data_IF_297117317355
#
_entry.id   IF_297117317355
#
_cell.length_a   1.000
_cell.length_b   1.000
_cell.length_c   1.000
_cell.angle_alpha   90.00
_cell.angle_beta   90.00
_cell.angle_gamma   90.00
#
_symmetry.space_group_name_H-M   'P 1'
#
loop_
_entity.id
_entity.type
_entity.pdbx_description
1 polymer ?
#
# COMPACT_ATOMS: atom_id res chain seq x y z
N UNK A 1 -5.75 -31.44 2.57
CA UNK A 1 -4.90 -30.32 1.77
C UNK A 1 -4.54 -29.59 2.81
N UNK A 2 -3.20 -29.89 3.21
CA UNK A 2 -2.19 -28.83 3.71
C UNK A 2 -2.00 -27.58 2.86
N UNK A 3 -2.20 -26.24 3.69
CA UNK A 3 -1.64 -24.86 2.97
C UNK A 3 -0.21 -24.55 2.92
N UNK A 4 0.21 -23.72 2.74
CA UNK A 4 1.57 -23.31 2.18
C UNK A 4 1.82 -22.63 4.12
N UNK A 5 2.67 -22.76 4.52
CA UNK A 5 3.40 -22.42 5.88
C UNK A 5 3.30 -20.79 6.17
N UNK A 6 3.72 -20.07 4.44
CA UNK A 6 3.29 -18.68 5.04
C UNK A 6 1.95 -18.15 4.83
N UNK A 7 1.30 -19.00 4.20
CA UNK A 7 -0.11 -18.91 4.53
C UNK A 7 -0.69 -19.07 6.06
N UNK A 8 -0.32 -19.82 6.94
CA UNK A 8 -0.54 -19.97 8.06
C UNK A 8 -0.51 -19.05 8.84
N UNK A 9 0.73 -18.11 8.42
CA UNK A 9 1.96 -17.10 9.23
C UNK A 9 0.55 -15.89 9.19
N UNK A 10 -0.13 -15.72 7.66
CA UNK A 10 -1.20 -14.57 7.40
C UNK A 10 -2.40 -14.74 8.22
N UNK A 11 -2.38 -13.03 9.14
CA UNK A 11 -3.56 -12.93 10.45
C UNK A 11 -4.66 -12.78 9.26
N UNK A 12 -5.86 -13.02 9.82
CA UNK A 12 -6.86 -11.99 9.13
C UNK A 12 -6.82 -10.75 9.04
N UNK A 13 -7.63 -9.77 8.42
CA UNK A 13 -7.60 -8.54 8.52
C UNK A 13 -8.05 -8.23 9.98
N UNK A 14 -7.55 -7.17 10.94
CA UNK A 14 -7.92 -6.54 11.45
C UNK A 14 -8.72 -5.68 11.22
N UNK A 15 -9.15 -4.65 10.41
CA UNK A 15 -10.36 -4.09 10.42
C UNK A 15 -11.43 -4.75 10.00
N UNK A 16 -11.52 -5.78 9.65
CA UNK A 16 -12.60 -6.91 9.22
C UNK A 16 -13.37 -7.54 10.24
N UNK A 17 -12.13 -7.70 11.39
CA UNK A 17 -12.79 -8.32 12.91
C UNK A 17 -14.17 -8.34 13.55
N UNK A 18 -14.34 -6.56 13.19
CA UNK A 18 -15.91 -6.24 14.15
C UNK A 18 -17.07 -6.44 13.15
N UNK A 19 -16.56 -6.70 11.53
CA UNK A 19 -17.74 -6.83 10.56
C UNK A 19 -18.90 -7.81 11.46
N UNK A 20 -18.69 -8.75 11.85
CA UNK A 20 -20.04 -9.37 12.41
C UNK A 20 -20.84 -9.00 13.57
N UNK A 21 -20.34 -8.03 14.28
CA UNK A 21 -20.76 -7.39 15.19
C UNK A 21 -21.58 -6.05 14.89
N UNK A 22 -20.88 -5.71 13.67
CA UNK A 22 -21.64 -4.26 12.91
C UNK A 22 -22.74 -4.97 12.70
N UNK A 23 -22.52 -6.08 11.67
CA UNK A 23 -24.26 -6.30 10.89
C UNK A 23 -24.81 -7.41 11.94
N UNK A 24 -24.87 -7.63 13.03
CA UNK A 24 -25.65 -7.57 13.97
C UNK A 24 -26.07 -6.35 14.80
N UNK A 25 -25.73 -5.27 14.48
CA UNK A 25 -25.96 -4.02 15.20
C UNK A 25 -26.82 -3.35 14.38
N UNK A 26 -26.47 -3.96 12.87
CA UNK A 26 -27.27 -2.71 12.22
C UNK A 26 -28.74 -3.66 11.73
N UNK A 27 -28.98 -5.27 11.95
CA UNK A 27 -30.27 -6.05 12.15
C UNK A 27 -30.76 -5.27 13.16
N UNK A 28 -30.38 -5.12 14.31
CA UNK A 28 -31.24 -4.17 15.16
C UNK A 28 -31.61 -2.92 15.19
N UNK A 29 -31.37 -2.42 14.17
CA UNK A 29 -32.19 -1.09 13.90
C UNK A 29 -31.18 -0.11 14.62
N UNK A 30 -29.53 -0.49 15.09
CA UNK A 30 -28.60 0.34 15.36
C UNK A 30 -28.09 1.20 14.28
N UNK A 31 -27.82 2.51 14.45
CA UNK A 31 -27.31 3.75 13.29
C UNK A 31 -25.56 3.27 13.81
N UNK A 32 -24.97 3.12 12.36
CA UNK A 32 -23.56 2.67 12.38
C UNK A 32 -22.55 3.54 12.06
N UNK A 33 -21.53 4.03 12.53
CA UNK A 33 -20.66 4.94 11.61
C UNK A 33 -19.40 4.16 12.12
N UNK A 34 -18.76 3.89 10.42
CA UNK A 34 -17.62 3.19 10.30
C UNK A 34 -16.57 4.00 9.96
N UNK A 35 -15.73 4.17 11.23
CA UNK A 35 -14.15 5.16 11.49
C UNK A 35 -13.20 4.03 10.87
N UNK A 36 -13.30 2.72 10.46
CA UNK A 36 -12.51 2.01 10.77
C UNK A 36 -12.07 1.13 9.35
N UNK A 37 -12.53 2.11 7.94
CA UNK A 37 -12.81 2.25 6.51
C UNK A 37 -12.28 3.54 5.93
N UNK A 38 -11.22 4.10 5.72
CA UNK A 38 -11.26 5.05 4.73
C UNK A 38 -11.65 4.84 2.86
N UNK A 39 -13.03 5.96 3.25
CA UNK A 39 -13.69 5.52 2.21
C UNK A 39 -13.96 6.88 1.37
N UNK A 40 -13.54 7.12 0.10
CA UNK A 40 -14.06 8.26 -0.27
C UNK A 40 -15.58 8.56 -0.19
N UNK A 41 -16.15 10.10 0.34
CA UNK A 41 -17.25 10.94 0.09
C UNK A 41 -17.42 11.66 -0.59
N UNK A 42 -16.56 12.06 -2.00
CA UNK A 42 -16.87 12.81 -2.64
C UNK A 42 -17.51 11.90 -4.05
N UNK A 43 -17.95 12.43 -5.14
CA UNK A 43 -18.53 11.72 -5.95
C UNK A 43 -17.46 11.54 -6.80
N UNK A 44 -16.99 10.35 -7.52
CA UNK A 44 -16.18 10.30 -8.93
C UNK A 44 -16.78 10.94 -9.91
N UNK A 45 -15.25 11.73 -10.68
CA UNK A 45 -15.55 12.75 -11.63
C UNK A 45 -16.39 11.98 -12.67
N UNK A 46 -17.11 12.73 -13.17
CA UNK A 46 -18.69 12.67 -14.42
C UNK A 46 -17.15 11.89 -15.56
N UNK A 47 -16.41 12.56 -15.55
CA UNK A 47 -15.07 12.49 -16.91
C UNK A 47 -14.77 10.39 -16.76
N UNK A 48 -15.22 9.88 -15.79
CA UNK A 48 -14.63 8.99 -16.23
C UNK A 48 -15.53 7.60 -16.40
N UNK A 49 -17.03 7.93 -15.51
CA UNK A 49 -18.10 7.49 -16.39
C UNK A 49 -18.21 7.24 -17.74
N UNK A 50 -17.70 8.77 -18.12
CA UNK A 50 -18.34 8.76 -19.26
C UNK A 50 -17.21 7.98 -20.40
N UNK A 51 -15.93 8.26 -19.91
CA UNK A 51 -14.89 7.10 -20.72
C UNK A 51 -15.62 5.66 -20.39
N UNK A 52 -15.53 5.13 -19.45
CA UNK A 52 -16.14 4.04 -19.31
C UNK A 52 -17.52 3.86 -20.26
N UNK A 53 -18.74 4.28 -20.53
CA UNK A 53 -19.59 4.35 -21.41
C UNK A 53 -18.90 4.86 -22.35
N UNK A 54 -17.96 4.95 -23.33
CA UNK A 54 -18.02 5.35 -24.49
C UNK A 54 -16.65 4.60 -25.21
N UNK A 55 -16.38 3.28 -23.78
CA UNK A 55 -15.50 2.33 -24.20
C UNK A 55 -16.25 1.45 -24.94
N UNK A 56 -15.62 1.27 -26.46
CA UNK A 56 -16.13 0.49 -27.27
C UNK A 56 -14.88 -0.23 -28.43
N UNK A 57 -14.81 -1.50 -27.57
CA UNK A 57 -13.83 -2.06 -28.67
C UNK A 57 -14.56 -3.46 -29.00
N UNK A 58 -14.47 -3.74 -30.43
CA UNK A 58 -15.36 -5.13 -30.77
C UNK A 58 -14.49 -5.82 -30.05
N UNK A 59 -12.92 -6.42 -30.17
CA UNK A 59 -12.69 -7.45 -29.41
C UNK A 59 -11.28 -6.50 -27.96
N UNK A 60 -11.55 -7.42 -26.82
CA UNK A 60 -10.95 -7.21 -25.81
C UNK A 60 -9.81 -8.24 -25.93
N UNK A 61 -8.71 -7.72 -26.69
CA UNK A 61 -7.27 -7.94 -26.62
C UNK A 61 -6.17 -8.11 -25.29
N UNK A 62 -5.51 -8.61 -25.51
CA UNK A 62 -4.23 -8.85 -24.38
C UNK A 62 -3.66 -7.73 -24.13
N UNK A 63 -3.85 -7.08 -23.28
CA UNK A 63 -2.67 -6.34 -23.29
C UNK A 63 -1.50 -6.35 -23.30
N UNK A 64 -0.02 -5.41 -23.58
CA UNK A 64 0.90 -5.60 -23.53
C UNK A 64 1.81 -6.17 -21.76
N UNK A 65 2.51 -6.53 -21.55
CA UNK A 65 2.86 -7.05 -19.81
C UNK A 65 3.17 -5.85 -19.29
N UNK A 66 3.60 -4.70 -19.57
CA UNK A 66 3.71 -3.67 -18.72
C UNK A 66 2.95 -2.41 -18.63
N UNK A 67 1.70 -2.85 -19.41
CA UNK A 67 0.63 -1.87 -19.92
C UNK A 67 -0.24 -1.64 -21.23
N UNK A 68 -1.01 -0.96 -21.47
CA UNK A 68 -1.46 -0.40 -22.55
C UNK A 68 -0.89 1.09 -22.58
N UNK A 69 -0.31 1.09 -23.87
CA UNK A 69 0.54 2.53 -23.68
C UNK A 69 -0.19 4.18 -23.38
N UNK A 70 -1.20 4.12 -23.87
CA UNK A 70 -2.17 5.15 -23.27
C UNK A 70 -2.26 5.34 -21.76
N UNK A 71 -1.90 3.99 -20.81
CA UNK A 71 -2.46 4.64 -19.35
C UNK A 71 -0.68 4.70 -19.17
N UNK A 72 0.20 4.35 -19.76
CA UNK A 72 1.48 4.82 -19.60
C UNK A 72 1.77 6.27 -19.61
N UNK A 73 1.47 6.70 -20.45
CA UNK A 73 1.89 7.78 -21.35
C UNK A 73 0.77 9.20 -20.00
N UNK A 74 -0.48 8.81 -19.51
CA UNK A 74 -1.05 9.00 -18.91
C UNK A 74 -0.46 9.35 -17.72
N UNK A 75 0.05 8.43 -16.83
CA UNK A 75 1.26 7.99 -15.99
C UNK A 75 2.24 9.11 -16.13
N UNK A 76 3.11 9.14 -17.08
CA UNK A 76 4.32 9.74 -17.54
C UNK A 76 3.55 11.31 -17.16
N UNK A 77 3.02 11.59 -17.78
CA UNK A 77 2.21 12.92 -17.74
C UNK A 77 1.85 13.88 -16.45
N UNK A 78 1.05 12.80 -15.89
CA UNK A 78 0.85 13.33 -14.57
C UNK A 78 1.95 13.26 -13.74
N UNK A 79 3.17 12.63 -14.04
CA UNK A 79 4.42 12.84 -12.89
C UNK A 79 5.04 13.78 -13.21
N UNK A 80 5.23 14.50 -14.51
CA UNK A 80 5.81 15.68 -14.74
C UNK A 80 4.88 16.90 -14.49
N UNK A 81 4.03 16.83 -14.59
CA UNK A 81 3.07 17.69 -13.79
C UNK A 81 3.69 18.32 -12.71
N UNK A 82 4.06 17.30 -11.77
CA UNK A 82 3.94 17.68 -10.20
C UNK A 82 5.59 17.42 -9.97
N UNK A 83 6.31 17.93 -10.81
CA UNK A 83 8.18 17.71 -11.08
C UNK A 83 8.50 16.67 -10.40
N UNK A 84 7.87 15.57 -10.96
CA UNK A 84 9.09 13.96 -10.48
C UNK A 84 9.12 13.25 -11.88
N UNK A 85 9.84 14.04 -13.22
CA UNK A 85 9.60 13.80 -14.24
C UNK A 85 9.89 11.96 -14.28
N UNK A 86 9.38 11.04 -14.87
CA UNK A 86 9.26 9.88 -15.36
C UNK A 86 9.73 8.88 -16.60
N UNK A 87 9.81 7.93 -16.85
CA UNK A 87 9.71 7.77 -18.92
C UNK A 87 9.12 6.63 -18.95
N UNK A 88 8.64 6.43 -19.77
CA UNK A 88 7.70 5.01 -19.90
C UNK A 88 8.41 3.83 -19.35
N UNK A 89 9.47 3.85 -19.29
CA UNK A 89 10.47 2.50 -19.46
C UNK A 89 10.53 1.91 -18.07
N UNK A 90 9.83 3.42 -16.90
CA UNK A 90 10.17 3.59 -15.25
C UNK A 90 8.67 3.02 -15.08
N UNK A 91 7.81 2.94 -15.99
CA UNK A 91 6.20 2.39 -15.55
C UNK A 91 6.31 1.12 -15.90
N UNK A 92 5.12 0.50 -14.77
CA UNK A 92 4.34 -0.90 -14.99
C UNK A 92 3.07 -0.71 -14.01
N UNK A 93 2.15 -1.05 -15.56
CA UNK A 93 0.75 -0.74 -14.90
C UNK A 93 0.29 -2.69 -14.10
N UNK A 94 -0.09 -2.00 -12.99
CA UNK A 94 -1.13 -3.00 -12.50
C UNK A 94 -2.27 -2.85 -12.17
N UNK A 95 -2.85 -4.60 -11.74
CA UNK A 95 -4.28 -4.35 -11.15
C UNK A 95 -4.73 -3.72 -9.74
N UNK A 96 -4.03 -2.25 -9.29
CA UNK A 96 -3.93 -1.48 -8.20
C UNK A 96 -2.83 -1.52 -7.45
N UNK A 97 -1.95 -0.68 -6.52
CA UNK A 97 -1.06 -0.86 -5.69
C UNK A 97 -1.06 -1.95 -4.33
N UNK A 98 -2.00 -2.84 -4.48
CA UNK A 98 -1.77 -4.11 -3.93
C UNK A 98 -0.66 -5.30 -4.64
N UNK A 99 -1.15 -4.87 -6.20
CA UNK A 99 -0.56 -5.87 -6.94
C UNK A 99 1.16 -5.09 -7.35
N UNK A 100 1.32 -4.16 -6.89
CA UNK A 100 2.12 -3.47 -7.54
C UNK A 100 3.20 -3.58 -6.19
N UNK A 101 2.90 -3.47 -4.85
CA UNK A 101 3.48 -3.72 -3.93
C UNK A 101 4.45 -5.24 -3.68
N UNK A 102 3.09 -6.22 -4.16
CA UNK A 102 3.43 -7.75 -4.07
C UNK A 102 4.57 -8.22 -4.87
N UNK A 103 4.76 -7.33 -6.59
CA UNK A 103 5.63 -7.38 -7.23
C UNK A 103 6.59 -6.61 -6.91
N UNK A 104 6.84 -5.75 -5.98
CA UNK A 104 8.37 -4.57 -5.60
C UNK A 104 8.76 -5.78 -4.70
N UNK A 105 7.87 -6.14 -3.70
CA UNK A 105 8.31 -6.78 -2.33
C UNK A 105 9.05 -8.64 -2.93
N UNK A 106 8.50 -8.54 -3.59
CA UNK A 106 9.05 -10.16 -4.23
C UNK A 106 10.20 -10.04 -5.13
N UNK A 107 10.38 -8.83 -5.51
CA UNK A 107 11.74 -8.41 -6.26
C UNK A 107 12.52 -7.93 -5.41
N UNK A 108 12.90 -7.96 -4.19
CA UNK A 108 13.50 -7.30 -3.70
C UNK A 108 13.74 -8.49 -2.48
N UNK A 109 13.08 -9.00 -1.87
CA UNK A 109 13.05 -9.82 -0.46
C UNK A 109 13.25 -11.06 -0.66
N UNK A 110 14.04 -11.72 -0.16
CA UNK A 110 14.59 -13.67 0.06
C UNK A 110 13.67 -13.84 1.45
N UNK A 111 13.75 -15.36 1.38
CA UNK A 111 13.61 -16.06 2.91
C UNK A 111 14.56 -15.53 4.19
N UNK A 112 13.79 -14.85 5.03
CA UNK A 112 15.14 -14.46 5.73
C UNK A 112 15.86 -13.32 6.08
N UNK A 113 15.53 -12.37 4.72
CA UNK A 113 15.57 -10.90 4.82
C UNK A 113 14.86 -10.23 5.68
N UNK A 114 15.46 -8.87 6.14
CA UNK A 114 14.61 -8.17 6.59
C UNK A 114 13.75 -6.40 6.32
N UNK A 115 12.33 -6.10 6.29
CA UNK A 115 12.10 -5.28 6.05
C UNK A 115 11.96 -4.27 7.20
N UNK A 116 12.15 -2.61 7.10
CA UNK A 116 12.05 -1.68 7.90
C UNK A 116 10.84 -1.04 7.95
N UNK A 117 9.08 -1.12 8.57
CA UNK A 117 8.39 -0.52 8.56
C UNK A 117 8.09 -0.05 9.78
N UNK A 118 7.75 1.70 9.56
CA UNK A 118 7.47 2.48 10.94
C UNK A 118 5.50 1.77 10.78
N UNK A 119 5.54 1.59 12.06
CA UNK A 119 4.15 1.09 12.66
C UNK A 119 3.90 2.49 13.66
N UNK A 120 2.24 2.84 13.40
CA UNK A 120 1.16 1.61 12.97
C UNK A 120 1.21 1.96 11.44
N UNK A 121 1.19 0.66 10.66
CA UNK A 121 0.90 0.76 9.14
C UNK A 121 0.08 0.33 8.56
N UNK A 122 0.20 0.24 6.90
CA UNK A 122 -1.47 -0.51 6.52
C UNK A 122 -1.32 -2.09 6.63
N UNK A 123 -2.36 -2.44 6.90
CA UNK A 123 -2.06 -4.07 7.71
C UNK A 123 -1.69 -4.94 6.23
N UNK A 124 -1.90 -5.04 5.09
CA UNK A 124 -1.74 -5.63 4.14
C UNK A 124 -0.11 -5.51 3.84
N UNK A 125 0.94 -4.77 4.31
CA UNK A 125 2.30 -4.84 4.42
C UNK A 125 2.63 -6.09 4.89
N UNK A 126 2.29 -6.58 6.37
CA UNK A 126 2.38 -7.76 7.00
C UNK A 126 1.78 -9.14 6.25
N UNK A 127 0.96 -8.57 5.33
CA UNK A 127 0.62 -10.08 4.33
C UNK A 127 1.84 -10.03 2.87
N UNK A 128 1.79 -9.32 2.26
CA UNK A 128 2.58 -8.84 1.20
C UNK A 128 4.42 -9.34 1.56
N UNK A 129 4.81 -9.08 3.00
CA UNK A 129 6.15 -9.23 3.41
C UNK A 129 6.10 -10.99 3.67
N UNK A 130 4.96 -11.33 4.44
CA UNK A 130 5.18 -12.68 5.15
C UNK A 130 4.91 -14.00 3.83
N UNK A 131 4.60 -12.93 2.54
CA UNK A 131 4.49 -14.00 1.30
C UNK A 131 6.15 -14.43 0.98
N UNK A 132 6.90 -12.92 0.85
CA UNK A 132 8.36 -13.44 0.50
C UNK A 132 8.96 -14.11 1.22
N UNK A 133 8.61 -14.43 2.57
CA UNK A 133 9.50 -15.26 3.27
C UNK A 133 10.00 -14.52 4.65
N UNK A 134 10.33 -13.19 4.13
CA UNK A 134 10.67 -11.81 4.74
C UNK A 134 9.85 -11.66 5.77
N UNK A 135 10.92 -10.70 7.31
CA UNK A 135 10.06 -10.57 8.23
C UNK A 135 10.25 -9.04 8.05
N UNK A 136 9.24 -8.24 9.21
CA UNK A 136 8.98 -7.02 9.41
C UNK A 136 9.99 -7.02 10.92
N UNK A 137 10.57 -5.42 10.44
CA UNK A 137 11.26 -4.94 11.73
C UNK A 137 10.99 -3.95 12.25
N UNK A 138 9.84 -3.62 12.89
CA UNK A 138 9.08 -2.33 12.97
C UNK A 138 9.88 -1.37 13.61
N UNK A 139 9.51 0.10 13.64
CA UNK A 139 10.15 1.35 14.28
C UNK A 139 8.75 1.39 14.61
N UNK A 140 8.96 1.12 16.23
CA UNK A 140 8.00 1.81 17.02
C UNK A 140 7.56 3.18 17.43
N UNK A 141 6.48 3.46 17.18
CA UNK A 141 6.04 4.94 17.58
C UNK A 141 4.68 5.02 18.02
N UNK A 142 4.19 6.43 18.62
CA UNK A 142 3.18 6.70 19.90
C UNK A 142 2.47 7.98 19.19
N UNK A 143 0.99 7.26 19.34
CA UNK A 143 0.40 9.32 19.33
C UNK A 143 1.17 10.70 20.10
N UNK A 144 1.53 10.33 21.33
CA UNK A 144 2.28 11.72 22.13
C UNK A 144 3.54 11.98 21.08
N UNK A 145 3.80 11.04 20.48
CA UNK A 145 4.62 11.61 19.51
C UNK A 145 4.84 11.94 18.30
N UNK A 146 3.08 12.04 17.61
CA UNK A 146 2.62 12.48 16.48
C UNK A 146 3.19 11.18 15.84
N UNK A 147 3.69 10.24 16.35
CA UNK A 147 3.60 9.38 15.36
C UNK A 147 5.46 9.32 14.45
N UNK A 148 6.16 9.96 14.76
CA UNK A 148 7.51 10.24 14.06
C UNK A 148 8.17 9.46 14.31
N UNK A 149 8.90 9.06 13.38
CA UNK A 149 9.35 7.85 12.63
C UNK A 149 11.03 7.37 12.35
N UNK A 150 10.53 9.36 11.64
CA UNK A 150 12.37 9.74 10.82
C UNK A 150 13.46 10.37 12.04
N UNK A 151 13.72 9.21 13.14
CA UNK A 151 14.93 9.83 13.92
C UNK A 151 16.29 8.71 13.49
N UNK A 152 17.03 9.74 13.42
CA UNK A 152 18.67 8.81 13.25
C UNK A 152 18.31 7.26 13.64
N UNK A 153 18.71 7.66 14.91
CA UNK A 153 18.98 6.78 16.13
C UNK A 153 17.93 5.80 16.08
N UNK A 154 16.32 5.96 16.16
CA UNK A 154 15.59 4.59 15.46
C UNK A 154 15.97 4.08 14.39
N UNK A 155 15.78 4.76 13.29
CA UNK A 155 16.32 3.87 11.84
C UNK A 155 17.38 3.29 12.26
N UNK A 156 18.44 3.77 12.62
CA UNK A 156 19.70 3.10 12.55
C UNK A 156 19.81 1.46 13.55
N UNK A 157 19.06 1.97 14.89
CA UNK A 157 18.78 0.89 16.04
C UNK A 157 18.13 -0.16 15.21
N UNK A 158 17.22 -0.17 13.53
CA UNK A 158 16.79 -1.12 12.75
C UNK A 158 17.57 -1.61 11.96
N UNK A 159 18.32 -0.98 11.49
CA UNK A 159 19.58 -1.73 10.56
C UNK A 159 20.75 -2.65 11.25
N UNK A 160 20.48 -3.77 10.23
CA UNK A 160 21.24 -4.96 10.17
C UNK A 160 21.74 -5.56 9.25
N UNK A 161 22.67 -6.81 9.02
CA UNK A 161 22.90 -7.25 8.29
C UNK A 161 21.85 -8.47 7.17
N UNK A 162 20.69 -8.22 7.34
CA UNK A 162 19.34 -8.98 7.49
C UNK A 162 18.56 -7.63 6.26
N UNK A 163 18.91 -6.71 6.72
CA UNK A 163 18.15 -5.25 6.04
C UNK A 163 17.67 -5.24 4.92
N UNK A 164 17.17 -5.45 3.76
CA UNK A 164 17.02 -4.89 2.41
C UNK A 164 16.49 -3.63 2.04
N UNK A 165 15.23 -3.30 2.90
CA UNK A 165 14.74 -2.30 2.27
C UNK A 165 13.96 -1.60 3.30
N UNK A 166 13.27 -0.06 3.42
CA UNK A 166 12.85 0.32 4.18
C UNK A 166 11.08 1.06 3.42
N UNK A 167 9.97 0.37 3.94
CA UNK A 167 8.71 1.01 3.18
C UNK A 167 7.93 2.21 4.45
N UNK A 168 7.87 3.07 3.89
CA UNK A 168 7.05 3.87 4.57
C UNK A 168 5.92 4.64 3.53
N UNK A 169 4.53 4.97 3.90
CA UNK A 169 3.44 6.11 3.28
C UNK A 169 3.64 7.72 3.56
N UNK A 170 3.61 8.18 2.49
CA UNK A 170 3.85 10.13 2.80
C UNK A 170 2.64 10.72 1.73
N UNK A 171 1.58 11.38 2.65
CA UNK A 171 1.26 10.68 4.10
C UNK A 171 1.22 9.75 3.98
N UNK A 172 1.23 9.31 5.59
CA UNK A 172 1.03 7.78 6.40
C UNK A 172 -0.11 7.34 5.97
N UNK A 173 -0.68 6.02 6.12
CA UNK A 173 -1.60 5.17 6.12
C UNK A 173 -1.34 4.58 7.40
N UNK A 174 -2.03 4.62 8.56
CA UNK A 174 -3.04 5.25 9.16
C UNK A 174 -2.89 6.66 9.50
N UNK A 175 -1.52 6.99 10.35
CA UNK A 175 -1.46 8.18 10.86
C UNK A 175 -1.90 9.83 10.38
N UNK A 176 -2.00 9.25 9.01
CA UNK A 176 -1.95 11.27 8.29
C UNK A 176 -0.53 12.06 8.77
N UNK A 177 -0.02 11.68 9.11
CA UNK A 177 1.54 12.21 8.84
C UNK A 177 2.44 12.44 8.34
N UNK A 178 2.51 13.73 7.41
CA UNK A 178 3.33 14.14 6.49
C UNK A 178 5.15 14.33 7.36
N UNK A 179 6.28 13.76 6.44
CA UNK A 179 7.27 13.67 6.24
C UNK A 179 7.82 15.58 6.05
N UNK A 180 8.80 15.80 6.74
CA UNK A 180 9.15 17.13 6.51
C UNK A 180 10.24 16.64 5.37
N UNK A 181 10.95 17.82 4.73
CA UNK A 181 12.39 17.39 3.57
C UNK A 181 13.51 17.05 4.52
N UNK A 182 13.77 17.19 5.31
CA UNK A 182 14.72 16.97 6.45
C UNK A 182 14.64 15.62 6.45
N UNK A 183 13.23 15.05 6.94
CA UNK A 183 12.99 13.54 7.47
C UNK A 183 13.10 12.46 6.12
N UNK A 184 12.53 13.44 5.17
CA UNK A 184 12.87 12.50 4.00
C UNK A 184 14.41 11.81 3.31
N UNK A 185 15.27 13.25 3.76
CA UNK A 185 16.58 12.95 2.91
C UNK A 185 17.31 11.92 4.42
N UNK A 186 16.66 11.90 5.61
CA UNK A 186 17.18 11.26 6.58
C UNK A 186 16.74 9.01 6.13
N UNK A 187 15.72 9.32 5.58
CA UNK A 187 15.41 7.93 4.88
C UNK A 187 16.45 6.93 3.74
#
# INVERSE_FOLDING_TARGET
MKFSSKIEKCGLSPMRKFAPYANEAAKKGKKLYHLNIGQPDIATPAAYFEAVKNFSQPVLAYAPSDGVPEMIDAVVNYYGKIDAPITNKQVLITTGGSEALQIALSCILDEGDEIIIPEPFYPNYSTFVTLTGATIRPITTTPEENYKFAIRERVEACINEHTRAILFTNPGNPTGTILTEEELRLM
#
